data_IF_529778534462
#
_entry.id   IF_529778534462
#
_cell.length_a   1.000
_cell.length_b   1.000
_cell.length_c   1.000
_cell.angle_alpha   90.00
_cell.angle_beta   90.00
_cell.angle_gamma   90.00
#
_symmetry.space_group_name_H-M   'P 1'
#
loop_
_entity.id
_entity.type
_entity.pdbx_description
1 polymer ?
#
# COMPACT_ATOMS: atom_id res chain seq x y z
N UNK A 1 -14.73 31.15 -16.35
CA UNK A 1 -15.96 30.44 -16.40
C UNK A 1 -16.25 29.36 -17.44
N UNK A 2 -16.32 27.72 -17.06
CA UNK A 2 -16.19 26.97 -17.93
C UNK A 2 -17.03 25.98 -17.26
N UNK A 3 -18.19 25.40 -17.11
CA UNK A 3 -18.84 24.48 -16.69
C UNK A 3 -18.19 23.31 -16.78
N UNK A 4 -17.55 22.74 -16.07
CA UNK A 4 -16.97 21.03 -15.91
C UNK A 4 -18.22 19.94 -15.69
N UNK A 5 -18.59 19.57 -17.31
CA UNK A 5 -19.84 18.50 -16.56
C UNK A 5 -19.09 17.36 -16.30
N UNK A 6 -19.43 17.14 -15.00
CA UNK A 6 -18.79 15.94 -14.06
C UNK A 6 -19.79 14.82 -15.32
N UNK A 7 -19.17 14.08 -15.24
CA UNK A 7 -19.22 12.68 -16.08
C UNK A 7 -19.25 11.53 -14.73
N UNK A 8 -20.94 11.57 -14.28
CA UNK A 8 -21.08 10.82 -12.74
C UNK A 8 -21.15 9.28 -13.91
N UNK A 9 -20.53 8.70 -13.25
CA UNK A 9 -20.55 6.75 -12.94
C UNK A 9 -21.46 6.23 -12.10
N UNK A 10 -22.35 5.93 -12.39
CA UNK A 10 -23.45 5.41 -11.40
C UNK A 10 -23.05 4.09 -10.91
N UNK A 11 -22.51 3.66 -9.64
CA UNK A 11 -23.02 2.26 -9.20
C UNK A 11 -24.23 1.45 -8.14
N UNK A 12 -24.32 0.18 -8.79
CA UNK A 12 -25.81 -0.48 -7.82
C UNK A 12 -25.03 -1.09 -6.59
N UNK A 13 -25.67 -0.54 -5.62
CA UNK A 13 -25.94 -0.84 -4.12
C UNK A 13 -26.41 -2.30 -4.03
N UNK A 14 -25.36 -3.13 -3.70
CA UNK A 14 -25.75 -4.80 -3.51
C UNK A 14 -25.91 -4.62 -1.74
N UNK A 15 -27.03 -5.67 -1.13
CA UNK A 15 -26.87 -5.76 0.14
C UNK A 15 -26.86 -7.28 0.15
N UNK A 16 -26.18 -7.91 1.14
CA UNK A 16 -25.97 -9.36 1.79
C UNK A 16 -26.79 -10.47 1.33
N UNK A 17 -28.27 -10.10 1.04
CA UNK A 17 -28.98 -10.84 0.37
C UNK A 17 -28.68 -11.39 -1.23
N UNK A 18 -28.14 -10.49 -1.57
CA UNK A 18 -27.94 -10.05 -3.28
C UNK A 18 -28.99 -8.97 -4.10
N UNK A 19 -29.76 -8.39 -3.39
CA UNK A 19 -30.80 -7.52 -4.10
C UNK A 19 -29.68 -6.41 -3.88
N UNK A 20 -30.42 -5.64 -5.23
CA UNK A 20 -29.98 -4.16 -5.04
C UNK A 20 -30.96 -3.01 -4.51
N UNK A 21 -30.61 -2.50 -3.98
CA UNK A 21 -30.93 -1.33 -2.87
C UNK A 21 -30.07 0.10 -2.94
N UNK A 22 -30.53 0.49 -4.25
CA UNK A 22 -30.35 1.95 -4.82
C UNK A 22 -28.91 1.84 -5.33
N UNK A 23 -28.82 3.48 -5.40
CA UNK A 23 -27.41 3.69 -6.75
C UNK A 23 -26.56 5.06 -5.67
N UNK A 24 -25.53 4.63 -6.21
CA UNK A 24 -24.57 5.34 -5.43
C UNK A 24 -23.38 6.15 -6.49
N UNK A 25 -23.70 7.90 -6.84
CA UNK A 25 -22.66 8.59 -7.53
C UNK A 25 -21.11 8.49 -7.41
N UNK A 26 -20.48 8.04 -8.17
CA UNK A 26 -19.12 8.39 -8.21
C UNK A 26 -18.32 9.65 -9.20
N UNK A 27 -17.82 10.42 -8.29
CA UNK A 27 -17.23 11.79 -9.03
C UNK A 27 -16.10 11.10 -9.79
N UNK A 28 -16.37 11.77 -11.12
CA UNK A 28 -15.56 11.86 -12.24
C UNK A 28 -13.90 12.09 -11.58
N UNK A 29 -13.86 13.72 -10.83
CA UNK A 29 -12.23 13.55 -10.66
C UNK A 29 -11.38 12.71 -9.48
N UNK A 30 -12.19 11.66 -8.98
CA UNK A 30 -11.45 10.38 -8.49
C UNK A 30 -11.92 9.58 -8.91
N UNK A 31 -12.60 8.71 -9.65
CA UNK A 31 -12.88 7.43 -10.47
C UNK A 31 -12.87 7.57 -12.26
N UNK A 32 -12.39 9.20 -12.66
CA UNK A 32 -11.77 8.63 -13.92
C UNK A 32 -10.67 9.85 -14.22
N UNK A 33 -9.58 9.41 -13.25
CA UNK A 33 -8.70 9.81 -14.12
C UNK A 33 -8.38 9.24 -14.72
N UNK A 34 -7.01 9.56 -15.97
CA UNK A 34 -6.27 8.96 -16.38
C UNK A 34 -5.05 7.64 -15.51
N UNK A 35 -4.94 6.78 -16.00
CA UNK A 35 -3.94 5.72 -15.58
C UNK A 35 -2.57 6.15 -15.90
N UNK A 36 -1.90 6.73 -15.57
CA UNK A 36 -0.76 6.56 -15.48
C UNK A 36 0.63 5.52 -15.02
N UNK A 37 0.77 4.82 -15.94
CA UNK A 37 1.83 3.58 -15.35
C UNK A 37 3.29 3.70 -14.88
N UNK A 38 3.72 5.07 -15.32
CA UNK A 38 5.00 5.24 -15.14
C UNK A 38 5.23 5.90 -12.72
N UNK A 39 3.78 6.89 -13.16
CA UNK A 39 3.41 7.15 -12.03
C UNK A 39 2.92 6.32 -10.75
N UNK A 40 2.14 5.21 -10.92
CA UNK A 40 1.68 4.42 -10.50
C UNK A 40 3.16 3.38 -10.04
N UNK A 41 3.42 2.69 -10.83
CA UNK A 41 5.11 2.32 -10.88
C UNK A 41 6.10 3.30 -9.56
N UNK A 42 6.14 4.02 -9.90
CA UNK A 42 6.77 4.77 -8.52
C UNK A 42 5.85 4.79 -7.68
N UNK A 43 5.01 4.94 -7.44
CA UNK A 43 4.48 4.96 -6.17
C UNK A 43 4.64 3.11 -5.38
N UNK A 44 4.04 2.64 -5.92
CA UNK A 44 4.26 1.04 -5.95
C UNK A 44 5.42 0.68 -4.91
N UNK A 45 6.34 0.73 -5.87
CA UNK A 45 8.21 0.65 -5.35
C UNK A 45 8.74 1.67 -4.25
N UNK A 46 7.92 2.53 -4.01
CA UNK A 46 8.37 3.79 -3.15
C UNK A 46 7.26 2.66 -2.07
N UNK A 47 6.21 2.32 -2.08
CA UNK A 47 5.36 1.63 -0.90
C UNK A 47 6.40 -0.05 -0.51
N UNK A 48 6.79 -0.59 -1.41
CA UNK A 48 7.22 -1.56 -1.68
C UNK A 48 8.79 -1.41 -0.46
N UNK A 49 9.64 -0.36 -0.77
CA UNK A 49 10.50 0.51 -0.49
C UNK A 49 10.58 0.56 0.59
N UNK A 50 9.77 1.43 1.48
CA UNK A 50 9.13 1.59 2.72
C UNK A 50 9.13 0.59 3.68
N UNK A 51 8.50 -0.34 3.06
CA UNK A 51 8.23 -1.72 4.17
C UNK A 51 9.27 -2.42 4.38
N UNK A 52 10.32 -2.07 3.12
CA UNK A 52 11.65 -3.07 3.64
C UNK A 52 12.36 -2.80 5.13
N UNK A 53 12.26 -3.32 6.07
CA UNK A 53 13.35 -2.96 7.39
C UNK A 53 14.69 -3.30 7.56
N UNK A 54 15.03 -3.33 6.52
CA UNK A 54 16.41 -2.99 6.48
C UNK A 54 17.79 -3.42 7.44
N UNK A 55 17.48 -4.67 8.42
CA UNK A 55 17.99 -4.64 9.27
C UNK A 55 19.27 -6.03 9.39
N UNK A 56 19.84 -6.24 8.08
CA UNK A 56 20.83 -6.50 7.63
C UNK A 56 22.10 -5.77 8.48
N UNK A 57 22.96 -6.62 9.07
CA UNK A 57 24.72 -6.13 9.23
C UNK A 57 25.62 -7.17 8.92
N UNK A 58 26.86 -6.63 9.06
CA UNK A 58 27.63 -7.25 9.05
C UNK A 58 29.09 -6.57 9.71
N UNK A 59 30.03 -7.26 9.84
CA UNK A 59 31.14 -6.91 10.84
C UNK A 59 32.03 -6.10 9.64
N UNK A 60 32.68 -5.08 9.92
CA UNK A 60 33.48 -4.71 9.25
C UNK A 60 34.92 -5.15 10.07
N UNK A 61 36.00 -4.47 9.04
CA UNK A 61 37.61 -5.06 10.00
C UNK A 61 37.45 -4.40 11.32
N UNK A 62 37.25 -3.07 11.42
CA UNK A 62 36.96 -2.50 13.18
C UNK A 62 36.25 -3.17 13.81
N UNK A 63 35.19 -3.69 13.45
CA UNK A 63 34.36 -4.62 14.20
C UNK A 63 34.53 -5.64 15.02
N UNK A 64 34.98 -6.54 14.23
CA UNK A 64 35.18 -7.96 14.53
C UNK A 64 36.47 -8.12 15.44
N UNK A 65 36.54 -9.37 16.87
CA UNK A 65 37.11 -9.05 17.61
C UNK A 65 38.83 -9.23 17.61
N UNK A 66 39.78 -8.64 17.91
CA UNK A 66 41.01 -9.18 17.82
C UNK A 66 42.02 -8.11 16.34
N UNK A 67 42.57 -8.37 16.52
CA UNK A 67 43.67 -8.23 15.14
C UNK A 67 44.06 -6.26 15.23
N UNK A 68 44.49 -6.25 16.69
CA UNK A 68 45.21 -5.26 17.36
C UNK A 68 46.63 -5.05 17.44
N UNK A 69 47.32 -5.90 17.19
CA UNK A 69 48.11 -5.87 17.26
C UNK A 69 48.88 -6.79 15.56
N UNK A 70 50.34 -6.51 14.97
CA UNK A 70 50.85 -6.33 13.98
C UNK A 70 51.32 -8.33 14.10
N UNK A 71 50.54 -9.21 13.06
CA UNK A 71 51.25 -10.75 13.26
C UNK A 71 52.71 -10.52 13.32
N UNK A 72 53.77 -9.85 12.43
CA UNK A 72 54.97 -10.32 12.67
C UNK A 72 55.58 -8.85 11.98
N UNK A 73 57.02 -8.57 12.16
CA UNK A 73 57.89 -7.47 11.75
C UNK A 73 57.69 -7.70 10.12
N UNK A 74 58.13 -6.22 9.82
CA UNK A 74 57.73 -5.49 8.39
C UNK A 74 58.54 -6.13 7.76
N UNK A 75 59.66 -6.63 7.77
CA UNK A 75 60.30 -6.81 7.25
C UNK A 75 61.60 -7.87 7.71
N UNK A 76 62.48 -9.62 6.36
CA UNK A 76 63.38 -10.46 7.13
C UNK A 76 62.07 -11.53 7.52
N UNK A 77 61.18 -11.68 6.92
CA UNK A 77 59.98 -13.10 7.30
C UNK A 77 60.13 -14.20 5.73
N UNK A 78 60.00 -13.48 5.08
CA UNK A 78 59.65 -14.20 3.94
C UNK A 78 58.46 -14.46 3.45
N UNK A 79 57.79 -13.91 4.25
CA UNK A 79 56.38 -13.60 3.92
C UNK A 79 55.40 -12.56 3.24
N UNK A 80 54.48 -12.71 2.87
CA UNK A 80 53.66 -11.20 2.48
C UNK A 80 53.44 -10.12 3.17
N UNK A 81 53.66 -9.15 3.59
CA UNK A 81 53.44 -7.70 4.60
C UNK A 81 52.13 -8.01 5.07
N UNK A 82 52.05 -7.99 6.22
CA UNK A 82 50.01 -8.11 6.83
C UNK A 82 50.41 -7.01 8.10
N UNK A 83 49.48 -6.31 7.93
CA UNK A 83 49.13 -5.06 9.25
C UNK A 83 47.80 -6.18 10.19
N UNK A 84 47.27 -6.78 10.20
CA UNK A 84 46.35 -7.31 11.16
C UNK A 84 45.96 -8.64 10.67
N UNK A 85 45.50 -9.37 11.65
CA UNK A 85 44.52 -11.04 11.45
C UNK A 85 43.18 -10.56 11.42
N UNK A 86 43.05 -9.35 11.12
CA UNK A 86 41.26 -9.44 10.83
C UNK A 86 41.49 -8.54 9.57
N UNK A 87 42.28 -8.25 8.57
CA UNK A 87 42.17 -7.84 6.87
C UNK A 87 41.56 -8.98 6.17
N UNK A 88 40.72 -8.11 5.31
CA UNK A 88 38.98 -8.52 4.53
C UNK A 88 39.55 -9.76 3.93
N UNK A 89 41.11 -9.88 3.46
CA UNK A 89 41.78 -11.19 2.98
C UNK A 89 41.59 -12.44 3.65
N UNK A 90 41.78 -12.70 5.21
CA UNK A 90 41.33 -13.27 5.99
C UNK A 90 40.79 -14.45 6.50
N UNK A 91 41.16 -15.38 6.62
CA UNK A 91 39.68 -16.55 7.34
C UNK A 91 39.41 -15.40 8.71
N UNK A 92 38.20 -15.42 8.71
CA UNK A 92 37.28 -14.48 9.86
C UNK A 92 38.06 -13.43 9.83
N UNK A 93 38.36 -12.82 9.19
CA UNK A 93 38.49 -11.14 8.81
C UNK A 93 36.85 -10.48 8.23
N UNK A 94 37.48 -9.02 8.64
CA UNK A 94 36.34 -8.10 8.28
C UNK A 94 35.99 -8.02 7.07
N UNK A 95 34.72 -7.96 6.48
CA UNK A 95 33.71 -7.64 4.82
C UNK A 95 33.94 -6.14 5.11
N UNK A 96 34.18 -5.70 3.66
CA UNK A 96 34.03 -4.20 3.48
C UNK A 96 33.69 -3.66 3.20
N UNK A 97 32.86 -4.13 1.95
CA UNK A 97 31.64 -4.06 0.93
C UNK A 97 30.16 -4.76 2.08
N UNK A 98 29.94 -5.35 2.94
CA UNK A 98 29.08 -6.04 3.56
C UNK A 98 27.48 -5.10 3.36
N UNK A 99 26.43 -5.64 3.95
CA UNK A 99 25.34 -5.21 4.28
C UNK A 99 25.01 -4.66 5.18
N UNK A 100 24.63 -3.14 5.67
CA UNK A 100 24.66 -2.20 6.82
C UNK A 100 23.29 -1.70 7.19
N UNK A 101 22.91 -2.14 8.14
CA UNK A 101 21.35 -1.48 8.83
C UNK A 101 21.05 -0.20 8.32
N UNK A 102 19.77 -0.02 7.15
CA UNK A 102 19.88 1.67 6.69
C UNK A 102 18.19 1.36 6.21
N UNK A 103 17.85 2.55 6.13
CA UNK A 103 16.52 2.77 5.97
C UNK A 103 16.24 2.73 4.24
N UNK A 104 15.26 2.57 3.68
CA UNK A 104 15.02 2.08 2.44
C UNK A 104 13.92 3.36 2.05
N UNK A 105 13.18 3.91 2.54
CA UNK A 105 12.37 4.87 2.06
C UNK A 105 12.99 5.92 1.54
N UNK A 106 11.48 6.13 0.26
CA UNK A 106 11.76 7.21 -0.88
C UNK A 106 10.71 8.41 -0.24
N UNK A 107 10.79 9.35 -0.47
CA UNK A 107 10.57 10.56 -0.56
C UNK A 107 9.19 10.72 -1.93
N UNK A 108 8.71 10.68 -1.59
CA UNK A 108 7.38 10.79 -2.51
C UNK A 108 6.22 12.08 -2.55
N UNK A 109 6.18 13.18 -3.50
CA UNK A 109 5.37 13.80 -3.28
C UNK A 109 3.56 13.53 -2.92
N UNK A 110 3.29 14.26 -1.87
CA UNK A 110 2.06 13.93 -1.52
C UNK A 110 1.15 13.99 -2.97
N UNK A 111 1.37 14.90 -4.13
CA UNK A 111 0.27 14.86 -5.47
C UNK A 111 0.61 13.85 -6.26
N UNK A 112 1.56 12.94 -6.30
CA UNK A 112 2.14 12.23 -6.70
C UNK A 112 1.43 10.46 -6.27
N UNK A 113 1.41 10.59 -4.67
CA UNK A 113 0.46 9.46 -3.98
C UNK A 113 -1.01 9.33 -4.37
N UNK A 114 -1.69 10.82 -4.11
CA UNK A 114 -3.14 11.09 -4.23
C UNK A 114 -3.37 10.67 -6.11
N UNK A 115 -2.60 11.40 -6.71
CA UNK A 115 -2.62 11.05 -8.40
C UNK A 115 -2.42 9.66 -8.71
N UNK A 116 -1.83 8.80 -8.06
CA UNK A 116 -1.56 7.25 -8.20
C UNK A 116 -2.59 6.50 -7.85
N UNK A 117 -3.27 6.40 -6.57
CA UNK A 117 -4.15 6.03 -6.04
C UNK A 117 -5.66 6.33 -7.10
N UNK A 118 -5.72 7.60 -7.58
CA UNK A 118 -6.96 8.04 -8.32
C UNK A 118 -7.07 7.15 -9.62
N UNK A 119 -5.79 7.38 -9.75
CA UNK A 119 -5.82 6.88 -11.11
C UNK A 119 -5.99 5.15 -10.86
N UNK A 120 -5.30 4.57 -10.19
CA UNK A 120 -5.50 2.55 -9.67
C UNK A 120 -6.93 2.43 -9.49
N UNK A 121 -7.98 3.79 -8.95
CA UNK A 121 -9.46 3.43 -8.76
C UNK A 121 -9.98 3.67 -9.85
N UNK A 122 -9.93 4.11 -10.54
CA UNK A 122 -10.40 4.83 -12.11
C UNK A 122 -10.18 3.67 -13.14
N UNK A 123 -8.98 2.98 -12.95
CA UNK A 123 -8.79 1.74 -13.61
C UNK A 123 -9.98 0.43 -13.29
N UNK A 124 -10.00 0.43 -11.79
CA UNK A 124 -10.72 -0.76 -11.40
C UNK A 124 -12.40 -0.06 -11.73
N UNK A 125 -12.68 0.97 -11.72
CA UNK A 125 -14.00 1.32 -12.24
C UNK A 125 -14.77 1.67 -13.38
N UNK A 126 -13.84 1.70 -14.76
CA UNK A 126 -13.62 1.41 -15.70
C UNK A 126 -13.66 -0.07 -16.25
N UNK A 127 -13.20 -1.22 -15.51
CA UNK A 127 -14.00 -2.01 -15.62
C UNK A 127 -14.30 -2.82 -14.66
N UNK A 128 -15.70 -2.32 -14.65
CA UNK A 128 -16.37 -2.57 -13.47
C UNK A 128 -16.02 -3.39 -12.37
N UNK A 129 -14.80 -3.03 -11.88
CA UNK A 129 -14.22 -3.84 -10.99
C UNK A 129 -14.98 -3.30 -9.49
N UNK A 130 -15.52 -2.29 -9.13
CA UNK A 130 -15.68 -1.58 -7.87
C UNK A 130 -17.17 -2.02 -7.36
N UNK A 131 -17.81 -2.40 -6.31
CA UNK A 131 -18.22 -3.06 -5.64
C UNK A 131 -18.82 -2.35 -4.33
N UNK A 132 -20.05 -2.21 -4.26
CA UNK A 132 -20.52 -1.16 -3.51
C UNK A 132 -21.40 -1.98 -2.52
N UNK A 133 -21.41 -2.05 -1.10
CA UNK A 133 -22.04 -2.88 -0.60
C UNK A 133 -23.29 -2.33 1.24
N UNK A 134 -24.17 -2.69 1.16
CA UNK A 134 -24.64 -1.74 2.55
C UNK A 134 -23.96 -2.65 3.58
N UNK A 135 -23.88 -3.71 3.89
CA UNK A 135 -23.22 -4.56 5.02
C UNK A 135 -23.10 -5.99 4.17
N UNK A 136 -21.47 -6.39 4.98
CA UNK A 136 -20.49 -7.43 4.65
C UNK A 136 -21.28 -8.93 4.96
N UNK A 137 -21.73 -9.14 6.23
CA UNK A 137 -22.24 -9.86 6.82
C UNK A 137 -23.99 -9.52 7.61
N UNK A 138 -25.16 -10.00 7.11
CA UNK A 138 -26.13 -9.64 8.35
C UNK A 138 -26.05 -9.91 9.01
N UNK A 139 -26.49 -8.97 10.53
CA UNK A 139 -26.62 -8.99 11.64
C UNK A 139 -25.03 -8.53 12.59
N UNK A 140 -25.48 -8.79 14.03
CA UNK A 140 -24.34 -8.51 14.99
C UNK A 140 -23.48 -9.80 15.11
N UNK A 141 -23.20 -10.68 14.50
CA UNK A 141 -22.40 -11.93 14.70
C UNK A 141 -21.46 -11.67 13.70
N UNK A 142 -20.23 -12.30 13.95
CA UNK A 142 -19.28 -12.33 12.78
C UNK A 142 -19.47 -14.02 12.22
N UNK A 143 -18.91 -14.18 10.76
CA UNK A 143 -19.35 -15.49 10.23
C UNK A 143 -18.32 -15.39 8.89
N UNK A 144 -17.01 -15.87 8.76
CA UNK A 144 -16.64 -16.10 7.80
C UNK A 144 -16.75 -16.92 6.75
N UNK A 145 -17.81 -18.19 7.12
CA UNK A 145 -18.60 -18.43 5.68
C UNK A 145 -19.72 -18.01 5.11
N UNK A 146 -20.53 -16.90 6.10
CA UNK A 146 -21.24 -15.96 5.44
C UNK A 146 -20.46 -14.94 4.31
N UNK A 147 -19.37 -14.34 5.11
CA UNK A 147 -18.58 -13.12 4.18
C UNK A 147 -18.23 -14.08 3.07
N UNK A 148 -17.60 -15.08 2.91
CA UNK A 148 -17.05 -15.80 1.81
C UNK A 148 -18.30 -16.23 0.55
N UNK A 149 -19.11 -17.12 1.15
CA UNK A 149 -20.05 -16.87 0.48
C UNK A 149 -20.94 -15.53 -0.35
N UNK A 150 -21.07 -15.09 0.28
CA UNK A 150 -21.49 -13.40 -0.71
C UNK A 150 -20.13 -12.66 -1.49
N UNK A 151 -18.81 -12.97 -1.06
CA UNK A 151 -17.81 -12.48 -2.09
C UNK A 151 -17.40 -13.13 -3.13
N UNK A 152 -17.66 -14.55 -3.02
CA UNK A 152 -17.39 -15.28 -4.02
C UNK A 152 -19.22 -15.23 -5.25
N UNK A 153 -20.10 -14.21 -4.56
CA UNK A 153 -21.75 -14.32 -5.31
C UNK A 153 -21.35 -12.99 -6.11
N UNK A 154 -20.25 -11.74 -5.51
CA UNK A 154 -20.02 -10.72 -6.15
C UNK A 154 -18.90 -11.01 -7.89
N UNK A 155 -18.42 -11.77 -7.31
CA UNK A 155 -17.20 -12.07 -9.13
C UNK A 155 -16.30 -13.57 -8.42
N UNK A 156 -16.14 -14.19 -9.70
CA UNK A 156 -15.19 -15.41 -9.92
C UNK A 156 -13.91 -15.21 -9.87
N UNK A 157 -13.31 -13.55 -9.40
CA UNK A 157 -12.17 -13.63 -9.30
C UNK A 157 -11.65 -14.03 -7.86
N UNK A 158 -10.47 -14.37 -7.35
CA UNK A 158 -9.39 -14.35 -6.35
C UNK A 158 -9.32 -13.82 -5.42
N UNK A 159 -8.95 -12.13 -5.70
CA UNK A 159 -8.39 -11.25 -4.74
C UNK A 159 -9.08 -10.55 -4.03
N UNK A 160 -9.78 -10.26 -3.12
CA UNK A 160 -10.62 -8.93 -2.53
C UNK A 160 -10.40 -7.75 -1.96
N UNK A 161 -10.62 -6.57 -2.44
CA UNK A 161 -10.16 -5.70 -1.23
C UNK A 161 -11.43 -5.14 -0.57
N UNK A 162 -11.49 -5.36 0.65
CA UNK A 162 -12.51 -4.74 1.71
C UNK A 162 -12.46 -3.42 2.07
N UNK A 163 -12.65 -2.83 1.99
CA UNK A 163 -12.70 -1.32 2.65
C UNK A 163 -13.95 -0.88 3.49
N UNK A 164 -13.26 -1.94 4.81
CA UNK A 164 -14.26 -1.67 6.04
C UNK A 164 -14.39 0.07 7.14
N UNK A 165 -15.15 0.41 7.79
CA UNK A 165 -14.91 0.82 8.29
C UNK A 165 -14.20 0.87 9.98
N UNK A 166 -13.27 1.23 10.55
CA UNK A 166 -13.00 0.52 11.84
C UNK A 166 -13.63 0.64 13.02
N UNK A 167 -14.90 1.08 12.81
CA UNK A 167 -15.35 0.55 14.04
C UNK A 167 -16.86 -0.61 14.23
N UNK A 168 -16.78 -1.47 12.69
CA UNK A 168 -17.58 -2.37 12.00
C UNK A 168 -16.67 -3.96 12.43
N UNK A 169 -16.34 -3.92 13.68
CA UNK A 169 -15.97 -4.75 14.17
C UNK A 169 -16.19 -6.38 13.42
N UNK A 170 -17.88 -6.80 13.44
CA UNK A 170 -17.95 -7.90 12.76
C UNK A 170 -18.19 -8.13 11.35
N UNK A 171 -18.03 -7.08 10.46
CA UNK A 171 -17.07 -7.33 8.78
C UNK A 171 -15.66 -7.46 9.12
N UNK A 172 -14.79 -6.70 10.19
CA UNK A 172 -13.71 -7.53 10.15
C UNK A 172 -13.40 -8.08 10.45
N UNK A 173 -14.08 -9.13 11.60
CA UNK A 173 -13.63 -10.31 11.85
C UNK A 173 -13.95 -11.41 11.34
N UNK A 174 -15.07 -11.46 10.59
CA UNK A 174 -15.62 -12.20 9.43
C UNK A 174 -14.40 -12.16 8.27
N UNK A 175 -13.97 -11.01 7.62
CA UNK A 175 -12.97 -11.14 7.03
C UNK A 175 -11.64 -11.81 6.76
N UNK A 176 -10.96 -11.53 8.34
CA UNK A 176 -9.89 -11.76 9.08
C UNK A 176 -8.92 -12.98 8.55
N UNK A 177 -9.63 -13.88 8.50
CA UNK A 177 -9.24 -15.81 8.03
C UNK A 177 -9.31 -15.50 6.73
N UNK A 178 -9.70 -14.85 5.74
CA UNK A 178 -10.11 -15.64 4.20
C UNK A 178 -8.57 -15.13 3.62
N UNK A 179 -7.85 -16.14 2.70
CA UNK A 179 -5.99 -15.53 2.40
C UNK A 179 -5.83 -14.71 1.37
N UNK A 180 -7.39 -14.63 0.16
CA UNK A 180 -7.29 -13.94 -0.60
C UNK A 180 -8.02 -12.88 -0.59
N UNK A 181 -8.03 -12.06 0.42
CA UNK A 181 -9.33 -10.98 1.53
C UNK A 181 -8.70 -9.97 1.78
N UNK A 182 -8.54 -8.61 1.87
CA UNK A 182 -7.49 -7.54 2.48
C UNK A 182 -8.44 -7.11 2.87
N UNK A 183 -8.89 -6.81 4.52
CA UNK A 183 -9.51 -5.58 5.01
C UNK A 183 -8.41 -4.30 5.01
N UNK A 184 -9.23 -3.32 4.65
CA UNK A 184 -8.07 -2.16 5.09
C UNK A 184 -9.38 -0.67 4.74
N UNK A 185 -9.25 -0.32 6.12
CA UNK A 185 -9.75 1.09 6.15
C UNK A 185 -9.82 2.33 5.55
N UNK A 186 -11.08 3.01 5.29
CA UNK A 186 -11.02 3.80 3.84
C UNK A 186 -10.12 5.02 3.92
N UNK A 187 -9.36 5.13 5.64
CA UNK A 187 -7.71 6.09 5.48
C UNK A 187 -6.69 5.35 5.31
N UNK A 188 -6.73 4.31 5.27
CA UNK A 188 -5.26 3.54 4.77
C UNK A 188 -5.36 3.10 3.62
N UNK A 189 -5.99 3.24 2.79
CA UNK A 189 -6.70 2.73 1.38
C UNK A 189 -5.32 3.73 0.74
N UNK A 190 -4.51 2.61 -0.15
CA UNK A 190 -3.61 2.89 -1.10
C UNK A 190 -3.09 2.16 -2.12
N UNK A 191 -2.24 2.59 -3.09
CA UNK A 191 -2.30 2.48 -4.52
C UNK A 191 -1.77 1.12 -4.47
N UNK A 192 -0.79 0.04 -3.79
CA UNK A 192 -0.73 -1.14 -4.12
C UNK A 192 -1.75 -1.93 -3.47
N UNK A 193 -2.03 -1.73 -2.68
CA UNK A 193 -3.37 -2.89 -2.20
C UNK A 193 -4.41 -2.48 -3.28
N UNK A 194 -4.62 -1.88 -3.70
CA UNK A 194 -5.78 -1.69 -4.95
C UNK A 194 -5.42 -2.71 -6.38
N UNK A 195 -4.15 -2.41 -6.50
CA UNK A 195 -3.24 -2.72 -7.26
C UNK A 195 -3.21 -4.42 -7.31
N UNK A 196 -3.05 -4.53 -6.17
CA UNK A 196 -3.03 -6.22 -5.83
C UNK A 196 -4.25 -7.42 -5.93
N UNK A 197 -5.15 -6.62 -5.73
CA UNK A 197 -6.38 -6.97 -5.78
C UNK A 197 -7.12 -6.76 -6.75
N UNK A 198 -7.72 -7.86 -7.46
CA UNK A 198 -8.37 -7.94 -8.70
C UNK A 198 -10.12 -6.99 -8.82
N UNK A 199 -10.82 -7.26 -7.28
CA UNK A 199 -11.98 -6.96 -6.90
C UNK A 199 -11.86 -5.78 -5.97
N UNK A 200 -12.31 -4.43 -6.19
CA UNK A 200 -12.43 -3.68 -4.69
C UNK A 200 -13.82 -3.32 -4.40
N UNK A 201 -14.23 -3.70 -3.29
CA UNK A 201 -15.29 -3.56 -2.31
C UNK A 201 -15.41 -2.42 -1.35
N UNK A 202 -16.53 -1.70 -1.22
CA UNK A 202 -16.39 -0.61 -0.75
C UNK A 202 -17.83 -0.82 0.41
N UNK A 203 -18.12 -0.33 1.69
CA UNK A 203 -19.31 -0.18 1.73
C UNK A 203 -20.37 0.98 1.82
N UNK A 204 -21.24 1.29 1.79
CA UNK A 204 -21.59 2.52 1.60
C UNK A 204 -21.06 3.63 2.38
N UNK A 205 -20.93 3.48 3.44
CA UNK A 205 -20.53 4.46 4.51
C UNK A 205 -18.88 4.62 3.86
N UNK A 206 -17.89 3.41 4.17
CA UNK A 206 -16.65 3.90 3.86
C UNK A 206 -16.29 5.04 2.36
N UNK A 207 -17.60 4.39 1.30
CA UNK A 207 -17.65 5.10 0.16
C UNK A 207 -17.59 6.44 0.42
N UNK A 208 -18.96 6.86 1.28
CA UNK A 208 -19.63 8.07 1.21
C UNK A 208 -18.04 8.98 2.00
N UNK A 209 -17.46 8.24 3.28
CA UNK A 209 -16.14 9.03 3.95
C UNK A 209 -15.10 8.76 3.03
N UNK A 210 -14.39 8.34 2.03
CA UNK A 210 -13.55 8.74 1.32
C UNK A 210 -13.67 9.64 0.00
N UNK A 211 -15.31 10.03 -0.28
CA UNK A 211 -15.32 11.17 -1.05
C UNK A 211 -15.41 12.34 -0.52
N UNK A 212 -16.18 12.05 0.54
CA UNK A 212 -15.77 13.16 1.20
C UNK A 212 -14.22 14.07 1.64
N UNK A 213 -13.64 12.53 2.53
CA UNK A 213 -12.29 13.39 2.83
C UNK A 213 -11.52 13.87 1.56
N UNK A 214 -11.64 13.28 0.13
CA UNK A 214 -10.91 13.87 -0.63
C UNK A 214 -11.51 15.19 -1.03
N UNK A 215 -12.16 15.48 -0.97
CA UNK A 215 -13.09 16.45 -1.90
C UNK A 215 -13.23 17.82 -0.59
N UNK A 216 -12.97 17.51 0.43
CA UNK A 216 -12.31 18.17 1.98
C UNK A 216 -10.62 18.95 1.09
N UNK A 217 -9.90 17.64 1.11
CA UNK A 217 -8.64 17.70 0.63
C UNK A 217 -7.98 18.82 -0.30
N UNK A 218 -9.59 18.22 -1.66
CA UNK A 218 -9.28 19.07 -2.92
C UNK A 218 -10.03 20.62 -2.49
N UNK A 219 -10.62 20.86 -1.87
CA UNK A 219 -11.85 22.72 -1.36
C UNK A 219 -9.72 23.03 -0.17
N UNK A 220 -9.61 22.43 0.62
CA UNK A 220 -8.43 23.61 1.40
C UNK A 220 -7.11 23.45 0.72
N UNK A 221 -6.79 22.64 -0.37
CA UNK A 221 -5.74 22.67 -1.50
C UNK A 221 -5.73 24.26 -2.26
N UNK A 222 -7.23 24.86 -2.63
CA UNK A 222 -7.29 25.56 -3.35
C UNK A 222 -7.32 26.77 -2.61
N UNK A 223 -7.94 26.71 -1.07
CA UNK A 223 -8.00 27.96 -0.66
C UNK A 223 -6.50 28.49 -0.04
N UNK A 224 -5.40 27.51 0.19
CA UNK A 224 -4.21 27.77 0.38
C UNK A 224 -3.23 28.55 -0.72
N UNK A 225 -3.58 27.99 -2.11
CA UNK A 225 -3.07 28.57 -3.08
C UNK A 225 -3.78 30.07 -3.56
N UNK A 226 -4.99 30.30 -2.94
CA UNK A 226 -5.58 31.48 -3.09
C UNK A 226 -5.20 32.28 -2.00
N UNK A 227 -4.63 31.88 -1.37
CA UNK A 227 -3.54 32.84 0.29
C UNK A 227 -2.26 32.80 0.00
N UNK A 228 -1.91 32.58 -0.48
CA UNK A 228 -0.11 32.44 -0.92
C UNK A 228 0.36 33.74 -2.83
N UNK A 229 -1.30 33.91 -3.41
CA UNK A 229 -0.97 34.47 -4.59
C UNK A 229 -1.44 35.81 -4.08
#
# INVERSE_FOLDING_TARGET
MSTETTTKLTLDVKTADGKTNGTVDLPAALFDAPANIALMHQVVVAQQAAARQGTHSTKTRGEVRGGGAKPYRQKGTGRARQGSTRAPQFTGGGTVHGPQPRDYSQRTPKKMKAAALRGALSDRARNERIHVITELVAGQAPSTKSARDFLESLSDRRKFLVVLGREDLTAWKSVANLENVLPIAPDQLNTYDVLDSDEVVFSVETLNAFIEQNTADAKAAVEKTAEEA
#
